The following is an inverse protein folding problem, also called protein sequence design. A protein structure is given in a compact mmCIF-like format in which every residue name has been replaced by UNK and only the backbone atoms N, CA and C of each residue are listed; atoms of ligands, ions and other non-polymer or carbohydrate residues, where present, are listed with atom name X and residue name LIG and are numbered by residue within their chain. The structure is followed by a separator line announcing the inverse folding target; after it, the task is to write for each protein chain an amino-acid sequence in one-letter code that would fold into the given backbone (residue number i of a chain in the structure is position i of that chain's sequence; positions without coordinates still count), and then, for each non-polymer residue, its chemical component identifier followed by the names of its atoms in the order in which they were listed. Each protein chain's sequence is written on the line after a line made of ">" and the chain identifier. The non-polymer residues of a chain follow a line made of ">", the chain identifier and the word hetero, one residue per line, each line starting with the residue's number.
data_IF_785599752135
#
_entry.id   IF_785599752135
#
_cell.length_a   1.000
_cell.length_b   1.000
_cell.length_c   1.000
_cell.angle_alpha   90.00
_cell.angle_beta   90.00
_cell.angle_gamma   90.00
#
_symmetry.space_group_name_H-M   'P 1'
#
loop_
_entity.id
_entity.type
_entity.pdbx_description
1 polymer ?
#
# COMPACT_ATOMS: atom_id res chain seq x y z
N UNK A 1 -75.09 -5.08 -39.03
CA UNK A 1 -74.95 -6.47 -38.10
C UNK A 1 -74.39 -7.55 -39.35
N UNK A 2 -73.27 -7.78 -39.65
CA UNK A 2 -72.93 -9.12 -40.76
C UNK A 2 -71.90 -9.71 -39.65
N UNK A 3 -71.72 -10.72 -39.65
CA UNK A 3 -71.29 -11.93 -38.86
C UNK A 3 -69.95 -11.80 -39.97
N UNK A 4 -69.04 -13.31 -40.12
CA UNK A 4 -68.65 -14.22 -39.22
C UNK A 4 -67.19 -14.51 -38.94
N UNK A 5 -66.84 -15.59 -38.04
CA UNK A 5 -66.92 -16.81 -38.39
C UNK A 5 -65.41 -17.57 -37.48
N UNK A 6 -65.70 -18.58 -36.65
CA UNK A 6 -64.46 -19.73 -36.63
C UNK A 6 -63.71 -20.13 -37.47
N UNK A 7 -62.33 -20.30 -37.23
CA UNK A 7 -61.16 -21.08 -38.22
C UNK A 7 -60.08 -21.20 -37.23
N UNK A 8 -59.26 -22.31 -37.20
CA UNK A 8 -58.99 -23.54 -36.32
C UNK A 8 -57.17 -23.46 -36.01
N UNK A 9 -57.06 -23.47 -35.19
CA UNK A 9 -55.42 -24.32 -34.43
C UNK A 9 -54.17 -24.51 -35.14
N UNK A 10 -53.13 -23.87 -34.82
CA UNK A 10 -52.08 -24.02 -34.28
C UNK A 10 -50.77 -24.41 -35.31
N UNK A 11 -49.16 -24.44 -35.06
CA UNK A 11 -48.53 -24.38 -33.96
C UNK A 11 -47.66 -23.50 -33.59
N UNK A 12 -46.78 -23.03 -32.81
CA UNK A 12 -45.77 -23.08 -32.29
C UNK A 12 -44.53 -22.91 -33.00
N UNK A 13 -44.02 -21.18 -32.43
CA UNK A 13 -42.63 -20.82 -32.10
C UNK A 13 -42.79 -20.30 -30.83
N UNK A 14 -41.63 -20.62 -29.76
CA UNK A 14 -41.54 -20.40 -28.70
C UNK A 14 -39.70 -19.81 -29.10
N UNK A 15 -39.99 -18.38 -29.28
CA UNK A 15 -38.44 -17.58 -29.36
C UNK A 15 -38.49 -17.26 -27.95
N UNK A 16 -37.76 -18.49 -27.04
CA UNK A 16 -36.69 -18.03 -25.78
C UNK A 16 -36.11 -17.13 -26.62
N UNK A 17 -35.64 -15.93 -26.14
CA UNK A 17 -34.99 -14.94 -25.91
C UNK A 17 -34.15 -15.65 -24.96
N UNK A 18 -33.12 -15.87 -24.99
CA UNK A 18 -31.70 -16.71 -24.34
C UNK A 18 -31.42 -15.57 -23.28
N UNK A 19 -31.41 -15.40 -21.69
CA UNK A 19 -30.38 -14.46 -21.35
C UNK A 19 -29.65 -14.18 -21.83
N UNK A 20 -28.99 -13.23 -22.06
CA UNK A 20 -27.52 -13.02 -22.06
C UNK A 20 -27.48 -12.98 -20.61
N UNK A 21 -26.91 -13.75 -20.21
CA UNK A 21 -26.01 -14.07 -18.43
C UNK A 21 -24.61 -13.57 -19.38
N UNK A 22 -24.67 -11.95 -18.51
CA UNK A 22 -23.72 -11.40 -18.50
C UNK A 22 -22.92 -11.83 -17.28
N UNK A 23 -21.68 -12.75 -17.71
CA UNK A 23 -21.15 -12.93 -16.28
C UNK A 23 -20.52 -11.67 -16.01
N UNK A 24 -20.91 -11.30 -14.75
CA UNK A 24 -20.64 -10.09 -13.88
C UNK A 24 -18.84 -10.39 -13.55
N UNK A 25 -18.13 -10.03 -13.87
CA UNK A 25 -16.28 -9.68 -13.84
C UNK A 25 -17.13 -8.68 -12.76
N UNK A 26 -16.56 -9.31 -11.51
CA UNK A 26 -16.38 -8.32 -10.42
C UNK A 26 -14.76 -8.38 -10.54
N UNK A 27 -14.95 -6.83 -11.24
CA UNK A 27 -13.49 -6.16 -11.32
C UNK A 27 -13.43 -5.85 -9.82
N UNK A 28 -12.49 -6.61 -9.35
CA UNK A 28 -12.06 -6.24 -8.01
C UNK A 28 -11.33 -5.26 -7.94
N UNK A 29 -12.18 -3.91 -7.58
CA UNK A 29 -11.78 -2.94 -7.59
C UNK A 29 -10.43 -2.32 -6.82
N UNK A 30 -9.69 -2.42 -7.66
CA UNK A 30 -8.03 -2.07 -6.74
C UNK A 30 -8.78 -0.85 -6.20
N UNK A 31 -9.11 -0.62 -4.90
CA UNK A 31 -8.92 0.45 -4.33
C UNK A 31 -7.40 0.93 -4.66
N UNK A 32 -7.58 2.22 -4.94
CA UNK A 32 -6.51 3.26 -5.67
C UNK A 32 -6.63 3.71 -4.65
N UNK A 33 -5.24 2.93 -4.02
CA UNK A 33 -4.75 3.41 -2.47
C UNK A 33 -3.60 4.66 -3.01
N UNK A 34 -4.20 5.89 -3.12
CA UNK A 34 -3.03 6.37 -3.49
C UNK A 34 -1.72 6.46 -2.64
N UNK A 35 -1.14 6.02 -2.69
CA UNK A 35 0.28 5.59 -1.87
C UNK A 35 1.08 6.92 -2.36
N UNK A 36 1.24 7.81 -1.37
CA UNK A 36 1.99 9.08 -1.05
C UNK A 36 3.29 8.68 -0.67
N UNK A 37 4.34 9.63 -1.58
CA UNK A 37 5.65 9.86 -0.41
C UNK A 37 5.70 10.64 0.89
N UNK A 38 5.70 9.92 1.77
CA UNK A 38 5.61 11.30 3.30
C UNK A 38 7.58 11.53 3.37
N UNK A 39 8.21 11.62 2.48
CA UNK A 39 9.28 11.46 2.90
C UNK A 39 10.53 10.79 1.98
N UNK A 40 11.86 11.13 2.34
CA UNK A 40 12.65 10.59 1.81
C UNK A 40 13.99 10.34 2.83
N UNK A 41 14.89 9.14 2.40
CA UNK A 41 15.70 8.67 3.41
C UNK A 41 17.15 8.31 2.44
N UNK A 42 18.17 9.00 2.77
CA UNK A 42 19.78 8.53 1.63
C UNK A 42 19.91 7.11 2.96
N UNK A 43 20.76 6.10 2.39
CA UNK A 43 21.28 5.12 3.29
C UNK A 43 22.77 5.35 3.42
N UNK A 44 23.21 5.28 4.96
CA UNK A 44 24.77 5.86 4.65
C UNK A 44 25.35 4.59 4.60
N UNK A 45 27.22 4.93 4.65
CA UNK A 45 28.01 3.65 4.35
C UNK A 45 27.86 2.13 5.98
N UNK A 46 27.78 3.40 6.98
CA UNK A 46 27.20 2.96 8.22
C UNK A 46 26.11 1.23 8.04
N UNK A 47 25.19 1.77 7.15
CA UNK A 47 24.42 0.57 7.26
C UNK A 47 22.92 1.62 7.94
N UNK A 48 23.25 2.80 8.31
CA UNK A 48 21.91 3.74 8.77
C UNK A 48 21.47 4.44 7.53
N UNK A 49 20.17 5.00 8.00
CA UNK A 49 19.74 6.00 7.21
C UNK A 49 19.09 7.33 7.48
N UNK A 50 19.33 8.63 6.47
CA UNK A 50 18.77 9.64 7.00
C UNK A 50 18.26 10.56 6.58
N UNK A 51 17.33 11.59 6.72
CA UNK A 51 16.52 12.11 5.92
C UNK A 51 15.63 12.68 6.33
N UNK A 52 14.14 12.88 5.58
CA UNK A 52 13.43 13.93 6.45
C UNK A 52 11.95 12.65 6.19
N UNK A 53 11.31 12.99 7.22
CA UNK A 53 9.80 12.85 7.44
C UNK A 53 9.05 14.44 6.67
N UNK A 54 8.05 14.03 6.09
CA UNK A 54 7.14 15.04 5.41
C UNK A 54 5.59 14.64 5.53
N UNK A 55 5.42 15.54 6.29
CA UNK A 55 3.92 15.60 6.38
C UNK A 55 3.33 16.54 6.65
N UNK A 56 1.61 17.24 6.39
CA UNK A 56 1.15 18.34 6.38
C UNK A 56 1.13 18.87 7.51
N UNK A 57 0.60 17.81 8.68
CA UNK A 57 0.54 18.06 10.14
C UNK A 57 1.70 18.77 11.12
N UNK A 58 3.37 18.59 10.36
CA UNK A 58 4.00 18.79 10.86
C UNK A 58 4.84 19.65 9.99
N UNK A 59 4.50 21.35 10.79
CA UNK A 59 5.43 22.08 10.11
C UNK A 59 6.68 22.20 9.86
N UNK A 60 7.14 22.15 8.52
CA UNK A 60 8.60 22.23 8.14
C UNK A 60 9.27 20.58 7.78
N UNK A 61 8.91 19.75 8.21
CA UNK A 61 8.70 18.58 8.31
C UNK A 61 10.26 17.79 9.50
N UNK A 62 10.30 16.45 10.04
CA UNK A 62 10.67 16.65 11.18
C UNK A 62 12.18 15.21 10.36
N UNK A 63 13.22 15.27 11.03
CA UNK A 63 14.26 14.83 10.58
C UNK A 63 14.32 13.30 11.01
N UNK A 64 14.61 12.38 10.42
CA UNK A 64 14.38 11.04 10.36
C UNK A 64 15.65 10.23 10.63
N UNK A 65 15.56 9.42 11.36
CA UNK A 65 17.22 8.96 11.63
C UNK A 65 16.59 6.91 11.60
N UNK A 66 17.34 6.52 11.06
CA UNK A 66 16.76 4.98 11.14
C UNK A 66 18.14 4.08 11.16
N UNK A 67 18.66 3.53 12.75
CA UNK A 67 19.25 3.26 13.04
C UNK A 67 19.56 1.38 13.17
N UNK A 68 20.39 0.37 12.73
CA UNK A 68 20.73 -0.46 12.44
C UNK A 68 19.98 -0.97 14.52
N UNK A 69 19.79 -1.92 14.95
CA UNK A 69 19.63 -2.71 15.79
C UNK A 69 20.40 -3.65 16.12
N UNK A 70 21.28 -3.23 16.66
CA UNK A 70 22.46 -4.32 17.44
C UNK A 70 22.31 -5.33 17.90
N UNK A 71 21.07 -5.38 19.06
CA UNK A 71 20.23 -6.02 19.87
C UNK A 71 19.12 -7.18 19.31
N UNK A 72 19.41 -6.91 17.96
CA UNK A 72 18.35 -7.70 17.63
C UNK A 72 18.55 -9.58 17.25
N UNK A 73 17.75 -10.42 18.31
CA UNK A 73 17.65 -11.23 18.47
C UNK A 73 16.97 -12.14 17.42
N UNK A 74 16.23 -11.73 17.13
CA UNK A 74 14.53 -12.66 16.54
C UNK A 74 14.02 -11.92 15.48
N UNK A 75 13.04 -12.30 14.52
CA UNK A 75 12.48 -11.76 13.18
C UNK A 75 11.48 -10.86 14.05
N UNK A 76 10.98 -11.07 15.56
CA UNK A 76 9.81 -9.96 15.99
C UNK A 76 10.81 -8.65 16.59
N UNK A 77 11.72 -8.78 16.78
CA UNK A 77 12.85 -7.69 16.81
C UNK A 77 12.85 -6.96 15.71
N UNK A 78 13.16 -5.60 15.54
CA UNK A 78 13.08 -4.27 15.11
C UNK A 78 14.58 -4.58 14.29
N UNK A 79 14.46 -4.52 13.18
CA UNK A 79 15.79 -4.54 12.39
C UNK A 79 16.25 -3.09 12.74
N UNK A 80 15.91 -2.20 12.42
CA UNK A 80 16.13 -0.78 13.03
C UNK A 80 15.36 -0.37 13.67
N UNK A 81 15.72 0.87 14.68
CA UNK A 81 14.72 2.10 15.39
C UNK A 81 14.59 3.51 14.66
N UNK A 82 13.71 3.63 14.66
CA UNK A 82 13.45 5.18 14.44
C UNK A 82 13.87 5.81 15.17
N UNK A 83 14.16 7.04 15.11
CA UNK A 83 14.14 8.46 16.02
C UNK A 83 13.81 9.77 15.18
N UNK A 84 12.90 10.53 15.85
CA UNK A 84 12.60 11.91 15.27
C UNK A 84 13.46 12.95 16.03
N UNK A 85 14.23 13.68 15.74
CA UNK A 85 14.29 14.75 16.20
C UNK A 85 15.64 14.24 17.64
N UNK A 86 15.76 13.16 17.57
CA UNK A 86 16.16 12.55 18.78
C UNK A 86 15.57 11.89 19.62
N UNK A 87 14.15 11.87 19.45
CA UNK A 87 13.81 11.09 20.69
C UNK A 87 13.05 9.39 19.53
N UNK A 88 12.68 8.55 19.97
CA UNK A 88 12.64 6.95 19.75
C UNK A 88 10.86 7.38 19.10
N UNK A 89 11.05 7.16 17.77
CA UNK A 89 9.15 7.34 17.55
C UNK A 89 8.95 6.02 16.57
N UNK A 90 9.96 5.39 16.44
CA UNK A 90 8.96 3.75 15.44
C UNK A 90 10.26 2.86 15.32
N UNK A 91 9.90 1.77 14.55
CA UNK A 91 10.97 1.18 14.23
C UNK A 91 10.55 0.66 12.81
N UNK A 92 11.60 -0.62 12.45
CA UNK A 92 11.38 -0.70 10.63
C UNK A 92 11.73 -2.49 10.91
N UNK A 93 11.54 -3.25 9.91
CA UNK A 93 11.74 -4.57 9.42
C UNK A 93 12.09 -4.62 8.39
N UNK A 94 13.27 -5.45 7.70
CA UNK A 94 12.93 -5.96 6.53
C UNK A 94 12.39 -7.34 6.26
N UNK A 95 11.55 -6.84 5.35
CA UNK A 95 10.46 -8.39 5.07
C UNK A 95 10.86 -8.45 3.48
N UNK A 96 10.43 -10.00 3.44
CA UNK A 96 10.54 -11.18 2.04
C UNK A 96 9.19 -9.78 1.46
N UNK A 97 9.44 -9.89 0.22
CA UNK A 97 8.34 -9.72 -0.79
C UNK A 97 7.14 -10.69 -1.33
N UNK A 98 6.21 -10.78 -1.02
CA UNK A 98 5.41 -11.64 -1.56
C UNK A 98 4.65 -12.07 -2.49
N UNK A 99 5.05 -10.70 -3.21
CA UNK A 99 4.46 -10.34 -4.39
C UNK A 99 5.71 -10.63 -5.50
N UNK A 100 6.88 -10.51 -5.04
CA UNK A 100 8.29 -10.84 -6.01
C UNK A 100 9.23 -11.66 -5.00
N UNK A 101 9.37 -13.22 -5.30
CA UNK A 101 10.18 -14.32 -4.81
C UNK A 101 11.57 -13.58 -4.84
N UNK A 102 12.01 -13.21 -3.74
CA UNK A 102 13.92 -13.09 -3.76
C UNK A 102 14.07 -11.21 -3.55
N UNK A 103 13.21 -10.84 -3.69
CA UNK A 103 13.12 -9.28 -3.12
C UNK A 103 12.78 -9.09 -1.85
N UNK A 104 13.65 -8.15 -1.18
CA UNK A 104 12.88 -7.28 0.29
C UNK A 104 12.72 -6.36 0.38
N UNK A 105 11.32 -5.67 1.32
CA UNK A 105 11.54 -4.29 1.11
C UNK A 105 11.10 -4.10 2.69
N UNK A 106 11.68 -2.81 3.16
CA UNK A 106 11.75 -2.17 4.51
C UNK A 106 10.00 -1.99 4.65
N UNK A 107 9.33 -2.57 5.98
CA UNK A 107 8.15 -1.96 6.48
C UNK A 107 8.57 -1.04 7.79
N UNK A 108 7.73 -0.34 7.90
CA UNK A 108 8.48 0.98 8.61
C UNK A 108 7.10 1.40 9.23
N UNK A 109 6.86 1.33 10.70
CA UNK A 109 6.19 1.71 11.47
C UNK A 109 6.53 2.93 12.28
N UNK A 110 5.51 3.88 12.57
CA UNK A 110 5.92 5.41 12.95
C UNK A 110 4.50 5.45 14.13
N UNK A 111 5.08 5.87 15.26
CA UNK A 111 4.08 5.93 16.23
C UNK A 111 4.75 7.09 17.20
N UNK A 112 4.82 8.45 16.63
CA UNK A 112 5.01 9.91 17.43
C UNK A 112 3.65 10.67 18.33
N UNK A 113 4.29 10.64 19.77
CA UNK A 113 3.16 11.84 19.82
C UNK A 113 1.95 12.74 19.56
N UNK A 114 2.69 13.57 18.39
CA UNK A 114 2.58 14.49 17.73
C UNK A 114 1.38 13.60 16.36
N UNK A 115 1.53 12.50 16.16
CA UNK A 115 0.34 12.03 15.17
C UNK A 115 -1.07 11.38 15.95
N UNK A 116 -2.14 11.37 15.01
CA UNK A 116 -3.16 11.42 15.78
C UNK A 116 -3.46 9.51 15.40
N UNK A 117 -2.60 9.52 14.66
CA UNK A 117 -2.39 7.28 14.76
C UNK A 117 -1.04 7.22 14.40
N UNK A 118 -1.12 5.66 14.63
CA UNK A 118 0.32 5.41 13.84
C UNK A 118 0.29 5.03 12.21
N UNK A 119 1.73 5.22 11.90
CA UNK A 119 1.70 5.34 10.40
C UNK A 119 2.37 4.16 10.24
N UNK A 120 2.23 3.51 9.25
CA UNK A 120 2.60 2.64 8.27
C UNK A 120 3.34 2.57 7.25
N UNK A 121 4.54 2.35 6.61
CA UNK A 121 5.33 3.54 5.61
C UNK A 121 5.36 1.65 4.91
N UNK A 122 6.65 1.89 3.92
CA UNK A 122 7.27 0.93 2.70
C UNK A 122 8.55 1.90 2.62
N UNK A 123 9.49 1.54 2.75
CA UNK A 123 10.94 2.01 2.47
C UNK A 123 11.30 1.57 1.06
N UNK A 124 11.27 2.35 0.17
CA UNK A 124 11.76 1.46 -1.42
C UNK A 124 12.68 2.58 -1.86
N UNK A 125 13.47 1.91 -2.98
CA UNK A 125 14.35 2.73 -4.04
C UNK A 125 13.72 3.73 -4.60
N UNK A 126 13.81 4.40 -5.21
CA UNK A 126 13.36 5.69 -5.49
C UNK A 126 13.82 5.07 -7.21
N UNK A 127 12.82 4.84 -8.36
CA UNK A 127 12.77 4.09 -10.00
C UNK A 127 12.87 5.18 -10.42
N UNK A 128 13.81 5.37 -11.49
CA UNK A 128 14.23 6.32 -12.23
C UNK A 128 15.23 7.42 -11.77
N UNK A 129 16.26 7.48 -10.52
CA UNK A 129 17.09 8.22 -10.25
C UNK A 129 18.42 7.16 -9.61
N UNK A 130 19.66 8.11 -10.09
CA UNK A 130 20.86 7.63 -10.65
C UNK A 130 21.38 7.29 -8.91
N UNK A 131 20.87 7.82 -8.57
CA UNK A 131 20.95 7.67 -6.36
C UNK A 131 20.86 6.41 -5.73
N UNK A 132 21.50 5.41 -6.21
CA UNK A 132 21.25 3.90 -5.36
C UNK A 132 20.79 3.78 -4.31
N UNK A 133 21.73 4.74 -3.32
CA UNK A 133 21.21 5.22 -2.18
C UNK A 133 19.97 6.06 -1.20
N UNK A 134 19.81 6.77 -2.51
CA UNK A 134 17.92 7.12 -2.09
C UNK A 134 17.20 6.52 -2.66
N UNK A 135 16.09 6.33 -1.12
CA UNK A 135 14.63 5.75 -0.95
C UNK A 135 13.80 6.70 -0.28
N UNK A 136 12.38 6.36 -1.05
CA UNK A 136 11.48 6.72 -0.62
C UNK A 136 10.33 6.22 0.18
N UNK A 137 9.89 7.12 1.46
CA UNK A 137 9.38 6.90 2.56
C UNK A 137 7.53 6.56 1.92
N UNK A 138 7.24 5.44 1.52
CA UNK A 138 5.81 5.26 1.13
C UNK A 138 4.89 4.69 1.81
N UNK A 139 3.89 6.02 2.16
CA UNK A 139 2.81 5.44 2.67
C UNK A 139 1.79 4.73 2.95
N UNK A 140 1.28 3.91 3.44
CA UNK A 140 0.12 2.78 3.36
C UNK A 140 -1.30 2.83 4.82
N UNK A 141 -1.99 3.42 3.88
CA UNK A 141 -3.17 3.93 4.46
C UNK A 141 -3.91 2.57 5.18
N UNK A 142 -4.18 1.79 4.33
CA UNK A 142 -4.41 0.52 4.70
C UNK A 142 -4.28 -0.90 5.80
N UNK A 143 -3.03 -0.21 6.27
CA UNK A 143 -2.40 -1.27 7.11
C UNK A 143 -2.10 -1.37 8.15
N UNK A 144 -3.29 -0.33 8.89
CA UNK A 144 -4.24 -0.35 10.10
C UNK A 144 -5.40 -0.68 10.72
N UNK A 145 -5.88 -1.12 9.99
CA UNK A 145 -7.25 -2.20 10.17
C UNK A 145 -7.03 -3.01 10.93
#
# INVERSE_FOLDING_TARGET
>A
MSAPGAGPNRPATRSHVAGRDWPSRRHKTRRITTMASIGYLNKLTSGAYEGKLQLMSLKGGVELKMLPNADKRDARHPDFRLTGNGVEIGAAWIKDSRSRPGETYISVVIAAPELPRTLYATLGQMAGQDDADLFSLIWNPDTGR
#
